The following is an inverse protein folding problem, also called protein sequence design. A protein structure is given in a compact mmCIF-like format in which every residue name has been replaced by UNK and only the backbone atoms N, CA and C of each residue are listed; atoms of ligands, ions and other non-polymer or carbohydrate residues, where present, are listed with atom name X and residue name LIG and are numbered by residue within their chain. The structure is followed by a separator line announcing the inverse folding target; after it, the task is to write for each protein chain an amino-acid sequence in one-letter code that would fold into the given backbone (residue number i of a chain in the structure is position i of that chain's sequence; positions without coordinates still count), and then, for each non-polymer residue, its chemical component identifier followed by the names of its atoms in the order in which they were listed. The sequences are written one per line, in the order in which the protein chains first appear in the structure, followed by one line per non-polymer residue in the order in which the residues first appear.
data_IF_914073862030
#
_entry.id   IF_914073862030
#
_cell.length_a   1.000
_cell.length_b   1.000
_cell.length_c   1.000
_cell.angle_alpha   90.00
_cell.angle_beta   90.00
_cell.angle_gamma   90.00
#
_symmetry.space_group_name_H-M   'P 1'
#
loop_
_entity.id
_entity.type
_entity.pdbx_description
1 polymer ?
#
# COMPACT_ATOMS: atom_id res chain seq x y z
N UNK A 1 0.02 13.29 -1.51
CA UNK A 1 -0.36 12.47 -0.34
C UNK A 1 0.53 11.95 0.40
N UNK A 2 0.58 12.12 1.85
CA UNK A 2 1.64 10.65 2.23
C UNK A 2 0.62 10.53 4.08
N UNK A 3 0.75 9.40 4.33
CA UNK A 3 0.07 9.38 5.62
C UNK A 3 1.06 9.34 6.72
N UNK A 4 0.70 9.53 8.22
CA UNK A 4 1.46 9.32 9.28
C UNK A 4 2.11 7.79 9.01
N UNK A 5 3.70 7.84 9.85
CA UNK A 5 3.69 6.54 10.02
C UNK A 5 3.33 5.88 10.95
N UNK A 6 2.52 4.70 10.43
CA UNK A 6 1.80 3.25 11.31
C UNK A 6 2.60 1.99 11.23
N UNK A 7 2.27 1.52 11.56
CA UNK A 7 2.56 -0.26 12.20
C UNK A 7 2.05 -1.00 11.25
N UNK A 8 2.30 -1.35 10.38
CA UNK A 8 1.27 -2.56 9.32
C UNK A 8 1.24 -3.62 9.93
N UNK A 9 0.15 -4.09 10.44
CA UNK A 9 -0.27 -4.88 10.51
C UNK A 9 -1.36 -5.62 9.79
N UNK A 10 -0.48 -6.36 8.44
CA UNK A 10 -1.37 -7.04 7.96
C UNK A 10 -1.06 -7.30 6.72
N UNK A 11 -1.55 -8.31 5.13
CA UNK A 11 -0.92 -8.58 4.39
C UNK A 11 -1.52 -8.06 2.72
N UNK A 12 -2.53 -7.14 3.55
CA UNK A 12 -3.07 -6.49 2.18
C UNK A 12 -3.59 -5.47 2.70
N UNK A 13 -3.63 -4.14 1.62
CA UNK A 13 -4.01 -2.93 1.57
C UNK A 13 -5.32 -2.55 0.26
N UNK A 14 -6.50 -2.07 0.57
CA UNK A 14 -7.37 -1.94 -0.14
C UNK A 14 -7.75 -0.71 -0.43
N UNK A 15 -8.31 -0.04 -0.98
CA UNK A 15 -8.70 1.24 -1.41
C UNK A 15 -9.68 1.82 -1.92
N UNK A 16 -10.59 2.72 -1.17
CA UNK A 16 -11.73 3.22 -2.20
C UNK A 16 -11.53 4.42 -2.93
N UNK A 17 -11.26 4.16 -3.90
CA UNK A 17 -10.94 5.53 -4.79
C UNK A 17 -11.43 5.59 -6.24
N UNK A 18 -11.76 7.19 -6.83
CA UNK A 18 -12.23 7.72 -7.89
C UNK A 18 -10.55 7.55 -9.18
N UNK A 19 -10.21 6.85 -9.72
CA UNK A 19 -9.05 7.96 -10.95
C UNK A 19 -9.28 7.45 -12.29
N UNK A 20 -10.96 7.51 -12.66
CA UNK A 20 -10.71 7.17 -13.57
C UNK A 20 -10.41 8.22 -14.65
N UNK A 21 -10.38 8.07 -15.98
CA UNK A 21 -10.03 9.55 -16.58
C UNK A 21 -8.13 10.25 -16.23
N UNK A 22 -7.46 9.55 -14.95
CA UNK A 22 -6.12 9.69 -14.43
C UNK A 22 -5.40 8.79 -13.81
N UNK A 23 -4.35 8.77 -12.96
CA UNK A 23 -4.00 8.02 -12.20
C UNK A 23 -4.00 7.78 -10.65
N UNK A 24 -3.63 6.61 -10.25
CA UNK A 24 -3.30 6.30 -8.94
C UNK A 24 -2.00 5.77 -8.51
N UNK A 25 -1.03 5.99 -7.79
CA UNK A 25 0.55 5.34 -7.82
C UNK A 25 0.57 5.47 -6.27
N UNK A 26 0.84 4.11 -5.71
CA UNK A 26 1.71 3.98 -3.99
C UNK A 26 3.24 3.16 -4.25
N UNK A 27 3.76 4.28 -3.20
CA UNK A 27 4.67 3.78 -2.98
C UNK A 27 4.95 3.55 -0.99
N UNK A 28 5.72 2.51 -0.38
CA UNK A 28 6.04 2.27 0.71
C UNK A 28 7.50 2.91 1.06
N UNK A 29 7.16 3.69 2.20
CA UNK A 29 8.49 4.48 2.65
C UNK A 29 8.74 3.50 4.24
N UNK A 30 9.92 3.63 4.18
CA UNK A 30 10.42 3.36 6.02
C UNK A 30 9.99 4.44 6.51
N UNK A 31 10.46 4.42 7.76
CA UNK A 31 9.74 5.58 9.02
C UNK A 31 10.60 6.68 9.11
N UNK A 32 11.81 6.87 7.81
CA UNK A 32 12.36 7.63 7.57
C UNK A 32 12.48 8.26 6.07
N UNK A 33 10.90 8.06 5.74
CA UNK A 33 10.71 8.47 4.44
C UNK A 33 11.24 8.36 3.38
N UNK A 34 12.19 7.14 3.09
CA UNK A 34 12.76 6.49 2.23
C UNK A 34 12.50 5.22 1.73
N UNK A 35 12.42 5.63 0.36
CA UNK A 35 11.10 4.27 -0.11
C UNK A 35 12.02 2.98 -0.02
N UNK A 36 11.19 2.01 0.46
CA UNK A 36 11.17 0.28 0.28
C UNK A 36 11.67 0.23 -0.74
N UNK A 37 12.89 -0.91 -0.88
CA UNK A 37 13.01 -1.60 -1.42
C UNK A 37 12.07 -2.57 -2.38
N UNK A 38 11.63 -2.45 -3.55
CA UNK A 38 10.56 -3.55 -4.46
C UNK A 38 9.26 -2.82 -4.00
N UNK A 39 9.27 -1.99 -2.76
CA UNK A 39 7.57 -1.47 -3.19
C UNK A 39 7.75 0.54 -3.06
N UNK A 40 8.67 0.44 -4.21
CA UNK A 40 8.84 2.08 -4.55
C UNK A 40 7.66 2.31 -5.74
N UNK A 41 7.42 3.72 -5.90
CA UNK A 41 6.89 4.02 -6.69
C UNK A 41 7.05 3.50 -8.42
N UNK A 42 8.47 3.48 -8.80
CA UNK A 42 8.87 2.29 -10.29
C UNK A 42 7.98 0.91 -10.04
N UNK A 43 7.82 0.06 -9.29
CA UNK A 43 6.96 -1.09 -9.00
C UNK A 43 5.83 -0.82 -8.82
N UNK A 44 4.94 -0.09 -8.59
CA UNK A 44 3.80 0.52 -8.22
C UNK A 44 3.05 0.09 -9.11
N UNK A 45 2.11 -0.33 -9.29
CA UNK A 45 1.11 -0.55 -10.36
C UNK A 45 0.01 0.33 -9.89
N UNK A 46 -0.24 1.56 -11.41
CA UNK A 46 -1.10 2.25 -11.45
C UNK A 46 -2.57 2.25 -11.60
N UNK A 47 -3.74 2.64 -10.84
CA UNK A 47 -5.05 2.60 -10.44
C UNK A 47 -5.59 3.83 -11.61
N UNK A 48 -6.49 3.16 -12.48
CA UNK A 48 -6.69 4.19 -13.07
C UNK A 48 -8.82 4.60 -13.62
N UNK A 49 -9.16 3.31 -12.52
CA UNK A 49 -10.92 3.37 -12.42
C UNK A 49 -11.21 3.49 -11.23
N UNK A 50 -12.90 3.74 -11.13
CA UNK A 50 -13.30 3.80 -10.30
C UNK A 50 -13.68 2.55 -9.50
N UNK A 51 -13.31 2.36 -8.79
CA UNK A 51 -14.21 1.07 -7.22
C UNK A 51 -13.72 1.34 -6.07
N UNK A 52 -15.17 0.94 -5.02
CA UNK A 52 -14.74 1.42 -3.84
C UNK A 52 -13.99 0.21 -3.14
N UNK A 53 -13.00 -0.82 -3.73
CA UNK A 53 -12.07 -1.80 -3.62
C UNK A 53 -11.79 -1.67 -4.54
N UNK A 54 -10.31 -1.02 -4.37
CA UNK A 54 -8.62 -1.56 -5.40
C UNK A 54 -7.92 -2.44 -4.37
N UNK A 55 -7.58 -3.81 -4.64
CA UNK A 55 -6.54 -4.55 -4.53
C UNK A 55 -5.34 -3.66 -4.64
N UNK A 56 -4.28 -3.13 -3.68
CA UNK A 56 -2.98 -2.75 -4.45
C UNK A 56 -1.85 -3.65 -4.48
N UNK A 57 -1.41 -3.16 -5.49
CA UNK A 57 -0.50 -4.37 -5.97
C UNK A 57 1.10 -3.39 -6.41
N UNK A 58 2.20 -4.46 -6.19
CA UNK A 58 3.74 -3.81 -6.44
C UNK A 58 3.95 -5.01 -8.01
N UNK A 59 4.77 -4.68 -8.22
CA UNK A 59 5.37 -5.88 -9.33
C UNK A 59 6.16 -6.81 -8.93
N UNK A 60 6.26 -7.91 -8.58
CA UNK A 60 7.12 -8.64 -7.87
C UNK A 60 6.49 -9.28 -6.80
N UNK A 61 5.19 -8.49 -6.34
CA UNK A 61 5.01 -8.83 -4.94
C UNK A 61 3.40 -9.84 -5.17
N UNK A 62 3.25 -10.62 -4.63
CA UNK A 62 2.08 -11.24 -5.01
C UNK A 62 1.15 -11.01 -3.32
N UNK A 63 1.78 -10.19 -2.74
CA UNK A 63 0.97 -9.86 -1.10
C UNK A 63 1.88 -8.67 -0.71
N UNK A 64 1.77 -8.12 0.49
CA UNK A 64 2.30 -7.42 1.48
C UNK A 64 2.73 -7.56 2.83
N UNK A 65 3.27 -9.27 2.75
CA UNK A 65 3.65 -9.42 4.07
C UNK A 65 4.83 -8.86 4.21
N UNK A 66 6.21 -8.59 3.47
CA UNK A 66 7.47 -8.26 3.71
C UNK A 66 7.55 -6.92 4.13
N UNK A 67 6.48 -6.19 4.49
CA UNK A 67 5.90 -4.83 4.91
C UNK A 67 5.06 -5.10 6.80
N UNK A 68 4.57 -6.38 6.70
CA UNK A 68 4.62 -7.06 8.46
C UNK A 68 5.26 -6.59 9.35
N UNK A 69 4.43 -6.31 10.73
CA UNK A 69 5.72 -5.45 11.68
C UNK A 69 6.71 -4.16 11.41
N UNK A 70 6.48 -3.80 10.69
CA UNK A 70 7.31 -2.75 10.23
C UNK A 70 6.59 -1.15 9.94
N UNK A 71 7.02 -0.07 11.22
CA UNK A 71 6.88 0.77 10.99
C UNK A 71 7.12 1.72 9.17
N UNK A 72 5.84 1.86 8.97
CA UNK A 72 6.20 2.49 7.41
C UNK A 72 4.81 3.47 7.44
N UNK A 73 5.59 4.48 6.00
CA UNK A 73 4.82 5.78 5.55
C UNK A 73 3.85 4.90 4.53
N UNK A 74 2.81 5.38 3.72
CA UNK A 74 2.38 5.76 2.24
C UNK A 74 2.03 6.73 1.77
N UNK A 75 2.73 6.88 0.22
CA UNK A 75 2.58 7.80 -0.25
C UNK A 75 1.87 7.34 -1.76
N UNK A 76 0.65 8.48 -1.65
CA UNK A 76 0.31 8.29 -2.75
C UNK A 76 0.48 9.40 -3.96
N UNK A 77 0.13 9.12 -5.07
CA UNK A 77 0.94 9.77 -6.55
C UNK A 77 -0.31 10.10 -7.23
N UNK A 78 -1.29 11.08 -6.57
CA UNK A 78 -2.58 11.31 -7.47
C UNK A 78 -2.86 12.11 -8.75
N UNK A 79 -3.06 11.85 -9.88
CA UNK A 79 -3.20 12.48 -10.97
C UNK A 79 -4.40 12.41 -11.92
N UNK A 80 -5.75 14.05 -11.57
CA UNK A 80 -6.87 13.66 -11.58
C UNK A 80 -7.50 12.19 -11.36
N UNK A 81 -7.27 12.37 -9.83
CA UNK A 81 -7.86 10.76 -9.00
C UNK A 81 -8.31 11.50 -7.49
N UNK A 82 -9.28 10.85 -6.95
CA UNK A 82 -9.90 10.96 -5.50
C UNK A 82 -9.67 9.97 -4.66
N UNK A 83 -9.03 10.15 -3.61
CA UNK A 83 -9.10 8.96 -2.65
C UNK A 83 -9.61 9.10 -1.37
N UNK A 84 -10.87 8.07 -0.61
CA UNK A 84 -11.41 8.04 -0.18
C UNK A 84 -11.32 7.18 1.44
N UNK A 85 -10.85 6.25 1.02
CA UNK A 85 -10.23 5.49 2.27
C UNK A 85 -9.44 4.96 2.27
N UNK A 86 -8.35 3.87 2.89
CA UNK A 86 -7.47 3.45 3.06
C UNK A 86 -7.39 2.08 3.79
N UNK A 87 -7.80 1.18 3.55
CA UNK A 87 -8.14 -0.52 4.72
C UNK A 87 -7.16 -1.21 4.67
N UNK A 88 -5.75 -1.32 5.72
CA UNK A 88 -5.29 -2.91 5.65
C UNK A 88 -6.00 -3.91 5.83
N UNK A 89 -5.86 -4.69 6.00
CA UNK A 89 -6.18 -6.16 6.44
C UNK A 89 -5.48 -7.00 6.55
N UNK A 90 -5.38 -8.14 6.92
CA UNK A 90 -5.28 -9.86 7.00
C UNK A 90 -5.88 -10.54 6.17
N UNK A 91 -5.48 -11.42 5.27
CA UNK A 91 -6.26 -12.44 4.62
C UNK A 91 -5.96 -13.78 4.95
N UNK A 92 -4.43 -13.56 5.15
CA UNK A 92 -3.75 -15.14 5.32
C UNK A 92 -3.66 -14.55 7.11
N UNK A 93 -3.63 -16.66 7.58
CA UNK A 93 -3.07 -16.38 8.83
C UNK A 93 -1.43 -16.15 8.52
N UNK A 94 -0.88 -15.59 8.68
CA UNK A 94 0.76 -15.67 9.12
C UNK A 94 1.23 -15.60 10.54
N UNK A 95 1.72 -16.96 10.52
CA UNK A 95 2.39 -17.01 11.45
C UNK A 95 3.31 -16.74 12.16
N UNK A 96 3.15 -15.19 13.06
CA UNK A 96 4.41 -15.07 13.37
C UNK A 96 5.28 -15.83 14.62
N UNK A 97 6.43 -15.94 14.25
CA UNK A 97 7.79 -17.25 14.65
C UNK A 97 7.16 -16.38 16.71
N UNK A 98 6.87 -17.15 17.10
CA UNK A 98 7.24 -16.76 18.75
C UNK A 98 8.65 -16.52 19.09
N UNK A 99 9.67 -15.57 19.63
CA UNK A 99 10.96 -16.15 20.10
C UNK A 99 10.52 -16.28 21.90
N UNK A 100 10.76 -17.93 21.90
CA UNK A 100 11.36 -18.36 23.37
C UNK A 100 12.48 -17.06 24.00
#
# INVERSE_FOLDING_TARGET
MTTKTFLFLGDTLTINANAQGGSLAIEALDAKGQPIKGFGLAESIPLTSDAISHKLAWKGHRDLHQLQGRPIQLRFHLKNAKLYSITPGTRHTHYVPSYD
#
